data_IF_310283676096
#
_entry.id   IF_310283676096
#
_cell.length_a   1.000
_cell.length_b   1.000
_cell.length_c   1.000
_cell.angle_alpha   90.00
_cell.angle_beta   90.00
_cell.angle_gamma   90.00
#
_symmetry.space_group_name_H-M   'P 1'
#
loop_
_entity.id
_entity.type
_entity.pdbx_description
1 polymer ?
#
# COMPACT_ATOMS: atom_id res chain seq x y z
N UNK A 1 -7.72 -1.67 -58.04
CA UNK A 1 -8.79 -2.50 -56.61
C UNK A 1 -8.17 -2.64 -55.43
N UNK A 2 -7.24 -4.12 -55.65
CA UNK A 2 -6.87 -4.48 -54.70
C UNK A 2 -5.95 -3.51 -53.94
N UNK A 3 -4.95 -3.19 -54.58
CA UNK A 3 -3.84 -2.02 -53.93
C UNK A 3 -4.60 -1.13 -52.99
N UNK A 4 -5.69 0.13 -52.88
CA UNK A 4 -6.50 0.61 -52.64
C UNK A 4 -6.89 0.25 -51.01
N UNK A 5 -7.47 -0.72 -51.11
CA UNK A 5 -8.00 -1.76 -50.60
C UNK A 5 -7.11 -2.07 -49.23
N UNK A 6 -5.92 -2.66 -49.93
CA UNK A 6 -4.94 -2.99 -48.63
C UNK A 6 -4.62 -1.76 -47.98
N UNK A 7 -4.21 -0.29 -48.88
CA UNK A 7 -3.92 1.04 -48.53
C UNK A 7 -4.35 1.43 -47.05
N UNK A 8 -6.12 1.00 -47.59
CA UNK A 8 -7.02 1.93 -46.74
C UNK A 8 -6.60 0.88 -45.23
N UNK A 9 -6.83 -0.43 -45.58
CA UNK A 9 -6.34 -1.30 -44.13
C UNK A 9 -4.69 -1.17 -43.73
N UNK A 10 -4.02 -0.81 -44.40
CA UNK A 10 -2.39 -0.31 -43.58
C UNK A 10 -2.71 1.16 -42.97
N UNK A 11 -3.72 1.98 -43.48
CA UNK A 11 -4.15 3.20 -42.94
C UNK A 11 -5.05 3.01 -41.61
N UNK A 12 -5.68 2.17 -41.75
CA UNK A 12 -6.39 1.57 -40.37
C UNK A 12 -5.40 0.96 -39.20
N UNK A 13 -4.16 0.15 -39.60
CA UNK A 13 -3.49 -0.12 -38.98
C UNK A 13 -2.58 0.27 -38.32
N UNK A 14 -2.02 1.91 -38.89
CA UNK A 14 -0.76 2.58 -38.24
C UNK A 14 -1.86 3.82 -37.75
N UNK A 15 -2.94 3.82 -37.29
CA UNK A 15 -3.57 4.65 -36.69
C UNK A 15 -3.74 3.88 -35.28
N UNK A 16 -4.43 2.58 -35.53
CA UNK A 16 -4.49 1.63 -34.73
C UNK A 16 -3.09 1.63 -33.35
N UNK A 17 -2.00 1.54 -34.10
CA UNK A 17 -0.99 1.19 -33.94
C UNK A 17 -0.52 2.77 -32.68
N UNK A 18 -0.56 3.74 -33.44
CA UNK A 18 -0.89 4.94 -32.98
C UNK A 18 -1.26 5.27 -31.54
N UNK A 19 -2.96 4.72 -31.60
CA UNK A 19 -3.56 4.84 -30.59
C UNK A 19 -2.89 3.80 -29.10
N UNK A 20 -2.32 2.87 -29.70
CA UNK A 20 -1.91 1.85 -28.85
C UNK A 20 -0.22 2.53 -28.01
N UNK A 21 0.69 3.24 -28.79
CA UNK A 21 1.75 3.65 -28.66
C UNK A 21 1.21 5.21 -27.47
N UNK A 22 0.24 5.69 -27.48
CA UNK A 22 -0.12 6.65 -26.95
C UNK A 22 -0.69 6.15 -25.18
N UNK A 23 -1.28 5.12 -25.07
CA UNK A 23 -1.67 4.41 -24.38
C UNK A 23 -0.69 3.65 -23.67
N UNK A 24 0.22 3.13 -24.56
CA UNK A 24 1.78 2.61 -23.94
C UNK A 24 2.12 3.82 -22.70
N UNK A 25 2.37 5.32 -23.23
CA UNK A 25 3.23 6.45 -22.72
C UNK A 25 2.66 7.09 -21.20
N UNK A 26 0.96 6.67 -21.17
CA UNK A 26 0.40 6.82 -20.37
C UNK A 26 0.79 5.78 -19.17
N UNK A 27 0.84 4.77 -19.67
CA UNK A 27 1.24 3.18 -18.66
C UNK A 27 2.33 3.81 -17.97
N UNK A 28 3.40 4.18 -19.14
CA UNK A 28 5.03 4.51 -18.62
C UNK A 28 5.33 5.75 -17.60
N UNK A 29 4.29 6.54 -17.85
CA UNK A 29 4.18 7.37 -16.59
C UNK A 29 4.08 6.96 -15.67
N UNK A 30 2.61 6.24 -15.35
CA UNK A 30 2.23 5.83 -13.97
C UNK A 30 3.39 4.72 -13.41
N UNK A 31 3.71 4.39 -14.27
CA UNK A 31 5.48 3.14 -13.52
C UNK A 31 6.08 4.46 -13.14
N UNK A 32 6.60 5.36 -13.21
CA UNK A 32 7.34 5.86 -12.99
C UNK A 32 6.89 7.41 -12.12
N UNK A 33 5.56 7.19 -11.88
CA UNK A 33 5.10 7.77 -10.73
C UNK A 33 5.35 6.84 -9.32
N UNK A 34 4.81 5.17 -9.82
CA UNK A 34 4.89 4.12 -8.83
C UNK A 34 6.53 4.09 -8.76
N UNK A 35 7.41 3.97 -9.00
CA UNK A 35 8.78 3.95 -8.83
C UNK A 35 9.32 5.21 -7.79
N UNK A 36 8.64 6.49 -8.02
CA UNK A 36 8.94 7.15 -7.03
C UNK A 36 8.56 7.48 -5.73
N UNK A 37 7.28 6.97 -5.70
CA UNK A 37 6.72 5.74 -4.71
C UNK A 37 7.71 5.50 -3.43
N UNK A 38 7.81 4.15 -4.30
CA UNK A 38 9.24 3.05 -3.96
C UNK A 38 9.94 3.80 -3.09
N UNK A 39 10.49 5.43 -3.98
CA UNK A 39 12.01 5.55 -3.50
C UNK A 39 11.53 6.12 -2.25
N UNK A 40 10.34 6.92 -1.96
CA UNK A 40 10.08 7.90 -0.45
C UNK A 40 9.52 6.68 0.70
N UNK A 41 9.21 5.04 -0.16
CA UNK A 41 8.94 4.20 0.87
C UNK A 41 10.16 3.65 1.66
N UNK A 42 11.09 3.56 0.69
CA UNK A 42 12.54 2.96 1.13
C UNK A 42 13.65 4.61 2.07
N UNK A 43 13.31 5.35 1.47
CA UNK A 43 13.62 6.43 2.88
C UNK A 43 12.99 6.52 3.94
N UNK A 44 11.30 6.31 3.75
CA UNK A 44 11.61 5.46 5.25
C UNK A 44 11.80 5.29 6.04
N UNK A 45 11.77 3.49 5.51
CA UNK A 45 12.41 2.76 5.92
C UNK A 45 13.85 2.87 6.61
N UNK A 46 14.46 3.10 5.79
CA UNK A 46 16.00 3.91 6.44
C UNK A 46 16.16 5.09 7.01
N UNK A 47 14.86 5.90 7.64
CA UNK A 47 14.65 6.47 8.92
C UNK A 47 14.46 5.51 10.17
N UNK A 48 13.53 4.88 9.47
CA UNK A 48 13.01 3.56 10.64
C UNK A 48 13.70 3.04 10.87
N UNK A 49 14.70 2.50 10.11
CA UNK A 49 16.01 1.33 10.65
C UNK A 49 16.98 2.48 11.44
N UNK A 50 17.51 4.07 11.31
CA UNK A 50 18.40 4.69 11.81
C UNK A 50 17.44 4.49 13.60
N UNK A 51 16.42 5.27 13.20
CA UNK A 51 16.23 5.01 14.64
C UNK A 51 15.36 3.49 15.81
N UNK A 52 15.36 2.90 15.37
CA UNK A 52 15.54 1.34 15.44
C UNK A 52 17.11 0.75 16.08
N UNK A 53 18.16 1.54 15.22
CA UNK A 53 19.38 1.28 15.59
C UNK A 53 19.52 2.04 16.95
N UNK A 54 19.20 3.21 16.45
CA UNK A 54 19.72 4.33 18.20
C UNK A 54 19.19 3.52 19.36
N UNK A 55 17.58 3.05 19.44
CA UNK A 55 17.01 2.08 20.37
C UNK A 55 17.85 0.83 21.09
N UNK A 56 17.93 0.17 20.04
CA UNK A 56 18.87 -1.31 20.07
C UNK A 56 20.01 -0.74 20.98
N UNK A 57 20.65 0.20 20.62
CA UNK A 57 22.10 0.79 21.37
C UNK A 57 21.76 1.23 22.83
N UNK A 58 20.44 1.89 22.63
CA UNK A 58 20.00 2.44 24.04
C UNK A 58 20.05 1.43 24.85
N UNK A 59 19.39 0.22 24.56
CA UNK A 59 18.95 -0.14 25.38
C UNK A 59 20.22 -1.63 25.80
N UNK A 60 20.78 -1.44 24.53
CA UNK A 60 21.91 -2.46 24.99
C UNK A 60 22.66 -1.89 26.16
N UNK A 61 23.18 -0.66 26.48
CA UNK A 61 23.79 0.07 27.47
C UNK A 61 22.72 0.08 28.80
N UNK A 62 21.16 0.17 28.71
CA UNK A 62 20.86 -0.35 29.51
C UNK A 62 20.57 -1.82 30.47
N UNK A 63 20.73 -2.37 29.25
CA UNK A 63 21.58 -3.95 29.73
C UNK A 63 22.48 -4.30 30.59
N UNK A 64 23.62 -3.58 29.78
CA UNK A 64 25.19 -3.15 30.67
C UNK A 64 24.69 -3.29 32.03
N UNK A 65 24.30 -1.77 32.46
CA UNK A 65 23.75 -1.16 33.92
C UNK A 65 23.19 -2.02 34.56
N UNK A 66 22.13 -2.58 33.83
CA UNK A 66 21.75 -4.19 34.60
C UNK A 66 22.60 -5.44 34.91
N UNK A 67 23.04 -5.42 34.47
CA UNK A 67 23.80 -6.64 34.28
C UNK A 67 25.14 -6.45 35.25
N UNK A 68 25.84 -4.92 35.40
CA UNK A 68 26.59 -4.76 36.89
C UNK A 68 25.76 -4.54 37.87
N UNK A 69 24.45 -4.03 37.76
CA UNK A 69 23.77 -3.96 38.90
C UNK A 69 23.26 -5.59 39.99
N UNK A 70 22.96 -6.20 39.11
CA UNK A 70 23.22 -7.73 39.24
C UNK A 70 24.13 -8.17 40.09
N UNK A 71 24.89 -8.16 39.65
CA UNK A 71 26.83 -8.74 39.93
C UNK A 71 27.09 -8.17 41.54
N UNK A 72 26.56 -6.17 41.48
CA UNK A 72 26.78 -5.84 42.67
C UNK A 72 25.84 -6.72 43.90
N UNK A 73 24.36 -7.35 43.22
CA UNK A 73 23.42 -7.87 44.42
C UNK A 73 23.95 -8.66 44.80
N UNK A 74 24.25 -9.88 43.92
CA UNK A 74 25.15 -11.17 43.89
C UNK A 74 26.27 -10.97 44.76
N UNK A 75 27.39 -10.17 44.85
CA UNK A 75 28.17 -9.81 46.01
C UNK A 75 27.59 -9.42 46.96
N UNK A 76 26.88 -8.63 47.64
CA UNK A 76 26.36 -7.98 48.72
C UNK A 76 25.38 -9.61 49.43
N UNK A 77 24.79 -10.25 48.84
CA UNK A 77 24.24 -11.26 49.14
C UNK A 77 24.71 -12.23 49.62
N UNK A 78 26.19 -12.64 48.77
CA UNK A 78 27.07 -13.14 49.07
C UNK A 78 27.40 -12.64 50.71
N UNK A 79 28.22 -11.53 51.31
CA UNK A 79 28.52 -10.74 52.10
C UNK A 79 27.74 -10.64 53.42
N UNK A 80 26.23 -10.90 53.10
CA UNK A 80 25.14 -11.34 54.16
C UNK A 80 25.65 -12.40 54.81
N UNK A 81 25.25 -13.59 54.11
CA UNK A 81 25.80 -14.80 54.23
C UNK A 81 26.41 -15.01 54.87
N UNK A 82 27.78 -14.69 54.94
CA UNK A 82 29.13 -14.14 55.70
C UNK A 82 28.81 -13.95 56.93
N UNK A 83 28.08 -12.74 56.85
CA UNK A 83 27.70 -12.10 58.31
C UNK A 83 27.17 -12.82 59.09
N UNK A 84 25.92 -13.36 58.38
CA UNK A 84 24.88 -14.53 59.06
C UNK A 84 25.85 -15.74 59.64
N UNK A 85 26.36 -16.46 59.26
CA UNK A 85 27.22 -17.35 59.48
C UNK A 85 28.29 -17.24 60.65
N UNK A 86 28.62 -15.90 60.28
CA UNK A 86 29.77 -15.41 61.63
C UNK A 86 28.96 -15.65 62.66
N UNK A 87 27.95 -15.01 62.59
CA UNK A 87 26.68 -14.71 63.80
C UNK A 87 26.32 -16.53 64.49
N UNK A 88 26.10 -16.80 63.68
CA UNK A 88 25.63 -18.65 64.25
C UNK A 88 26.70 -19.29 64.77
N UNK A 89 28.55 -19.13 64.59
CA UNK A 89 29.44 -19.41 64.98
C UNK A 89 29.39 -18.86 66.34
N UNK A 90 29.39 -16.95 66.80
CA UNK A 90 29.11 -16.41 67.72
C UNK A 90 28.32 -17.24 68.87
N UNK A 91 27.15 -17.46 68.27
CA UNK A 91 25.88 -18.29 68.96
C UNK A 91 25.93 -19.56 69.54
N UNK A 92 27.07 -20.32 68.97
CA UNK A 92 27.30 -21.49 69.03
C UNK A 92 27.98 -21.36 70.33
N UNK A 93 29.25 -20.47 70.39
CA UNK A 93 30.20 -20.05 71.13
C UNK A 93 29.67 -19.73 72.39
N UNK A 94 28.62 -19.21 72.45
CA UNK A 94 27.70 -18.32 73.77
C UNK A 94 27.11 -19.84 74.20
N UNK A 95 26.19 -20.45 73.38
CA UNK A 95 25.17 -21.32 73.82
C UNK A 95 26.31 -22.62 75.06
N UNK A 96 27.44 -23.06 74.27
CA UNK A 96 28.53 -23.81 75.19
C UNK A 96 29.04 -22.76 76.56
N UNK A 97 29.10 -21.63 76.61
CA UNK A 97 28.91 -20.49 77.17
C UNK A 97 27.81 -20.81 78.55
N UNK A 98 27.15 -20.72 78.46
CA UNK A 98 25.42 -20.85 79.22
C UNK A 98 25.76 -22.24 79.68
N UNK A 99 25.78 -23.43 78.95
CA UNK A 99 26.11 -24.86 79.03
C UNK A 99 26.99 -24.42 80.43
N UNK A 100 28.53 -23.89 80.43
CA UNK A 100 29.47 -24.19 81.44
C UNK A 100 28.98 -23.70 82.85
N UNK A 101 27.83 -22.24 82.22
CA UNK A 101 27.27 -21.60 84.02
C UNK A 101 26.40 -22.69 84.48
N UNK A 102 25.43 -22.99 83.77
CA UNK A 102 24.49 -23.90 83.97
C UNK A 102 25.05 -24.89 84.84
N UNK A 103 26.28 -26.01 84.41
CA UNK A 103 26.86 -26.56 85.33
C UNK A 103 27.70 -26.64 86.81
N UNK A 104 27.99 -25.12 86.77
CA UNK A 104 28.58 -23.74 87.87
C UNK A 104 27.67 -23.92 89.12
N UNK A 105 26.66 -23.61 88.39
CA UNK A 105 25.63 -23.20 89.32
C UNK A 105 24.74 -24.32 89.89
N UNK A 106 24.66 -25.63 89.36
CA UNK A 106 24.71 -26.94 90.30
C UNK A 106 25.07 -27.26 90.83
N UNK A 107 26.63 -27.25 90.32
CA UNK A 107 27.46 -27.32 91.56
C UNK A 107 27.42 -26.93 92.92
N UNK A 108 27.25 -24.93 92.85
CA UNK A 108 27.03 -24.45 94.21
C UNK A 108 25.87 -24.35 94.60
N UNK A 109 24.60 -25.25 94.15
CA UNK A 109 23.62 -25.52 94.57
C UNK A 109 23.77 -26.82 95.13
N UNK A 110 24.45 -27.99 94.52
CA UNK A 110 25.28 -28.92 95.84
C UNK A 110 25.79 -28.62 96.58
N UNK A 111 27.00 -27.68 96.99
CA UNK A 111 27.47 -27.14 98.07
C UNK A 111 26.72 -26.39 99.31
N UNK A 112 25.76 -26.08 98.31
CA UNK A 112 24.78 -24.73 99.29
C UNK A 112 23.90 -25.97 100.56
N UNK A 113 23.24 -26.50 99.64
CA UNK A 113 22.64 -27.63 100.17
C UNK A 113 23.25 -28.59 101.45
N UNK A 114 25.02 -29.33 100.22
CA UNK A 114 25.12 -29.63 102.05
C UNK A 114 25.79 -28.64 103.16
N UNK A 115 26.10 -27.48 102.63
CA UNK A 115 26.39 -26.30 103.74
C UNK A 115 25.46 -26.11 104.46
N UNK A 116 23.99 -26.30 104.39
CA UNK A 116 22.60 -25.82 105.18
C UNK A 116 22.62 -27.44 106.22
N UNK A 117 22.69 -28.40 105.67
CA UNK A 117 23.09 -29.59 106.01
C UNK A 117 23.55 -29.59 107.44
N UNK A 118 25.28 -29.28 106.94
CA UNK A 118 25.96 -29.10 108.21
C UNK A 118 26.04 -28.01 109.62
N UNK A 119 25.15 -26.84 108.62
CA UNK A 119 24.34 -25.87 109.55
C UNK A 119 23.69 -26.70 110.52
N UNK A 120 22.74 -26.96 109.73
CA UNK A 120 21.62 -27.80 110.28
C UNK A 120 22.15 -28.67 111.61
N UNK A 121 22.82 -29.99 111.45
CA UNK A 121 23.15 -30.50 112.09
C UNK A 121 24.48 -29.81 113.26
N UNK A 122 25.37 -28.66 113.04
CA UNK A 122 25.99 -27.62 113.75
C UNK A 122 25.07 -27.25 115.19
N UNK A 123 23.09 -26.72 114.24
CA UNK A 123 22.48 -26.05 115.22
C UNK A 123 21.90 -26.83 116.31
N UNK A 124 21.93 -28.10 116.02
CA UNK A 124 21.54 -29.72 116.76
C UNK A 124 22.39 -29.40 117.82
N UNK A 125 23.82 -29.72 117.78
CA UNK A 125 24.61 -30.09 118.56
C UNK A 125 25.24 -28.65 119.50
N UNK A 126 24.99 -27.85 118.89
CA UNK A 126 24.86 -26.28 119.52
C UNK A 126 23.52 -26.46 120.32
N UNK A 127 22.38 -27.11 120.17
CA UNK A 127 21.28 -26.78 121.15
C UNK A 127 21.38 -28.10 122.32
N UNK A 128 22.53 -29.49 122.05
CA UNK A 128 22.77 -30.05 122.77
C UNK A 128 23.54 -29.93 123.87
N UNK A 129 24.08 -29.10 123.64
CA UNK A 129 25.83 -28.39 124.49
C UNK A 129 24.97 -27.34 126.10
N UNK A 130 24.23 -27.07 125.79
CA UNK A 130 23.13 -26.31 126.50
C UNK A 130 23.78 -24.58 126.16
N UNK A 131 24.06 -24.11 127.34
CA UNK A 131 24.68 -22.96 127.84
C UNK A 131 26.03 -22.58 127.32
N UNK A 132 26.72 -23.84 127.07
CA UNK A 132 27.87 -23.62 126.36
C UNK A 132 28.09 -23.46 124.88
N UNK A 133 26.82 -24.01 124.60
CA UNK A 133 27.03 -24.01 122.74
C UNK A 133 26.22 -22.68 122.51
N UNK A 134 25.87 -21.94 123.23
CA UNK A 134 25.04 -20.45 122.54
C UNK A 134 25.76 -19.71 121.59
N UNK A 135 26.85 -19.17 121.77
CA UNK A 135 27.55 -18.63 120.70
C UNK A 135 28.12 -19.65 119.19
N UNK A 136 28.28 -20.71 119.55
CA UNK A 136 28.35 -21.70 118.45
C UNK A 136 26.70 -22.07 117.37
N UNK A 137 25.67 -21.71 118.30
CA UNK A 137 24.29 -21.90 117.49
C UNK A 137 23.89 -20.47 116.58
N UNK A 138 24.33 -19.20 117.14
CA UNK A 138 24.29 -18.03 116.27
C UNK A 138 25.10 -18.21 115.32
N UNK A 139 26.58 -18.52 115.22
CA UNK A 139 27.06 -18.98 113.96
C UNK A 139 26.69 -19.76 113.10
N UNK A 140 26.31 -21.00 113.64
CA UNK A 140 25.35 -22.39 112.86
C UNK A 140 24.28 -21.59 111.82
N UNK A 141 23.57 -20.57 112.68
CA UNK A 141 22.22 -20.23 112.39
C UNK A 141 22.66 -19.12 111.46
N UNK A 142 23.63 -18.35 111.60
CA UNK A 142 24.08 -17.52 109.78
C UNK A 142 24.66 -18.57 108.98
N UNK A 143 25.39 -19.42 109.05
CA UNK A 143 25.80 -20.39 107.96
C UNK A 143 24.88 -20.79 107.25
N UNK A 144 23.77 -21.32 108.06
CA UNK A 144 22.59 -21.86 107.84
C UNK A 144 21.70 -20.79 106.84
N UNK A 145 21.35 -19.59 107.10
CA UNK A 145 20.97 -18.87 106.48
C UNK A 145 21.62 -18.15 105.09
N UNK A 146 23.16 -17.66 104.97
CA UNK A 146 24.13 -17.77 104.02
C UNK A 146 23.96 -18.99 103.37
N UNK A 147 23.68 -20.38 103.47
CA UNK A 147 23.52 -21.58 102.88
C UNK A 147 22.47 -21.42 101.65
N UNK A 148 20.71 -21.07 102.62
CA UNK A 148 19.91 -20.48 101.90
C UNK A 148 19.70 -19.12 101.20
N UNK A 149 20.46 -18.46 101.16
CA UNK A 149 20.58 -17.19 100.14
C UNK A 149 21.36 -17.66 99.17
N UNK A 150 22.35 -18.19 99.43
CA UNK A 150 23.60 -18.85 98.09
C UNK A 150 22.42 -19.63 97.70
N UNK A 151 21.80 -20.69 97.42
CA UNK A 151 20.62 -21.52 96.89
C UNK A 151 19.45 -20.72 96.47
N UNK A 152 19.08 -19.44 96.69
CA UNK A 152 17.98 -18.95 95.92
C UNK A 152 19.00 -17.97 95.13
N UNK A 153 19.67 -17.36 95.10
CA UNK A 153 20.50 -17.01 94.52
C UNK A 153 21.31 -18.08 92.84
N UNK A 154 21.62 -18.81 92.86
CA UNK A 154 21.88 -19.81 92.28
C UNK A 154 20.81 -20.37 91.68
N UNK A 155 19.52 -20.30 92.10
CA UNK A 155 18.03 -20.34 91.47
C UNK A 155 17.76 -19.15 90.41
N UNK A 156 18.17 -18.22 90.94
CA UNK A 156 17.47 -16.82 90.09
C UNK A 156 18.74 -17.25 89.14
N UNK A 157 19.67 -17.21 89.26
CA UNK A 157 20.81 -17.36 88.12
C UNK A 157 20.55 -18.47 87.39
N UNK A 158 19.87 -19.89 87.46
CA UNK A 158 19.40 -20.68 86.29
C UNK A 158 18.15 -20.28 85.78
N UNK A 159 17.47 -19.77 85.88
CA UNK A 159 16.28 -18.98 85.54
C UNK A 159 16.54 -18.16 84.57
N UNK A 160 17.34 -17.29 85.18
CA UNK A 160 18.39 -16.22 84.21
C UNK A 160 19.05 -17.07 82.30
N UNK A 161 19.61 -18.15 82.94
CA UNK A 161 20.40 -18.74 82.02
C UNK A 161 19.76 -19.51 81.04
N UNK A 162 18.35 -20.65 81.56
CA UNK A 162 17.21 -20.54 80.98
C UNK A 162 17.12 -19.98 79.96
N UNK A 163 16.20 -18.11 80.59
CA UNK A 163 15.85 -17.54 79.50
C UNK A 163 16.92 -17.35 78.19
N UNK A 164 17.92 -17.40 78.48
CA UNK A 164 19.38 -16.37 77.54
C UNK A 164 19.19 -17.74 76.88
N UNK A 165 19.33 -18.86 77.38
CA UNK A 165 19.67 -20.84 76.35
C UNK A 165 18.48 -20.36 75.20
N UNK A 166 16.93 -20.33 75.49
CA UNK A 166 16.00 -20.07 74.89
C UNK A 166 15.75 -18.98 73.91
N UNK A 167 16.75 -17.84 74.08
CA UNK A 167 16.49 -16.36 73.30
C UNK A 167 17.92 -16.91 71.87
N UNK A 168 18.70 -17.53 72.92
CA UNK A 168 20.16 -18.08 71.50
C UNK A 168 19.70 -18.99 70.83
N UNK A 169 18.98 -19.88 71.61
CA UNK A 169 18.41 -20.72 70.69
C UNK A 169 17.19 -20.30 68.95
N UNK A 170 16.74 -19.43 69.70
CA UNK A 170 15.75 -18.59 68.71
C UNK A 170 16.30 -17.30 67.66
N UNK A 171 17.73 -16.92 68.46
CA UNK A 171 18.52 -16.46 67.36
C UNK A 171 18.78 -17.46 66.20
N UNK A 172 19.45 -18.46 66.49
CA UNK A 172 20.05 -19.32 65.70
C UNK A 172 19.59 -19.96 64.83
N UNK A 173 17.90 -20.18 64.90
CA UNK A 173 16.59 -20.68 64.23
C UNK A 173 16.58 -19.71 63.33
N UNK A 174 16.43 -18.54 63.75
CA UNK A 174 16.12 -16.94 62.91
C UNK A 174 17.59 -16.82 61.66
N UNK A 175 18.79 -17.01 62.37
CA UNK A 175 19.70 -17.36 61.33
C UNK A 175 19.88 -18.14 60.48
N UNK A 176 19.60 -19.48 60.42
CA UNK A 176 19.07 -20.21 59.23
C UNK A 176 18.03 -19.73 58.71
N UNK A 177 16.42 -19.47 58.74
CA UNK A 177 16.07 -19.16 58.03
C UNK A 177 16.62 -17.81 57.17
N UNK A 178 17.68 -16.52 57.77
CA UNK A 178 17.66 -15.66 57.05
C UNK A 178 19.06 -16.36 55.84
N UNK A 179 19.70 -17.72 56.35
CA UNK A 179 20.46 -17.99 55.22
C UNK A 179 19.65 -18.59 54.10
N UNK A 180 18.82 -19.51 54.35
CA UNK A 180 17.85 -20.12 53.46
C UNK A 180 17.37 -18.82 52.49
N UNK A 181 16.54 -17.84 53.38
CA UNK A 181 16.22 -16.74 52.51
C UNK A 181 17.15 -15.72 51.36
N UNK A 182 18.24 -15.99 51.81
CA UNK A 182 19.12 -15.40 50.87
C UNK A 182 19.77 -16.13 49.61
N UNK A 183 19.20 -17.62 50.36
CA UNK A 183 19.93 -18.70 49.04
C UNK A 183 19.14 -18.72 48.11
N UNK A 184 17.48 -18.19 48.64
CA UNK A 184 16.36 -18.31 47.27
C UNK A 184 16.49 -16.94 46.46
N UNK A 185 16.85 -16.23 46.87
CA UNK A 185 17.27 -14.85 46.72
C UNK A 185 18.37 -14.53 45.23
N UNK A 186 19.40 -15.49 45.81
CA UNK A 186 20.23 -15.93 45.34
C UNK A 186 20.30 -16.80 43.82
N UNK A 187 19.27 -17.46 44.00
CA UNK A 187 18.53 -18.33 42.32
C UNK A 187 17.65 -17.34 41.96
N UNK A 188 17.41 -16.74 42.64
CA UNK A 188 16.18 -15.75 41.58
C UNK A 188 17.00 -14.37 40.92
N UNK A 189 18.34 -13.96 41.71
CA UNK A 189 19.55 -13.48 40.50
C UNK A 189 19.76 -13.76 39.55
N UNK A 190 19.96 -15.31 39.79
CA UNK A 190 20.79 -16.09 39.13
C UNK A 190 20.14 -16.33 37.52
N UNK A 191 18.74 -16.12 38.10
CA UNK A 191 17.07 -16.21 36.82
C UNK A 191 17.29 -14.89 36.07
N UNK A 192 17.31 -14.11 36.67
CA UNK A 192 17.35 -12.31 36.18
C UNK A 192 18.61 -12.34 35.50
N UNK A 193 19.54 -12.55 35.71
CA UNK A 193 21.21 -12.80 35.03
C UNK A 193 21.50 -13.57 33.49
N UNK A 194 20.28 -14.78 33.78
CA UNK A 194 20.42 -15.37 32.51
C UNK A 194 19.42 -15.06 31.56
N UNK A 195 18.03 -14.41 32.12
CA UNK A 195 17.28 -13.55 31.42
C UNK A 195 17.84 -11.96 30.77
N UNK A 196 18.81 -11.34 31.74
CA UNK A 196 19.46 -10.25 31.13
C UNK A 196 20.76 -10.95 29.84
N UNK A 197 20.87 -11.60 29.89
CA UNK A 197 22.32 -12.21 28.70
C UNK A 197 21.33 -12.57 27.48
N UNK A 198 19.71 -13.49 27.93
CA UNK A 198 18.84 -13.45 26.58
C UNK A 198 18.47 -12.79 25.51
N UNK A 199 18.46 -11.04 26.69
CA UNK A 199 17.80 -10.31 25.84
C UNK A 199 19.09 -9.26 25.47
N UNK A 200 20.28 -9.36 26.00
CA UNK A 200 21.45 -8.82 25.39
C UNK A 200 21.88 -9.57 24.19
N UNK A 201 21.87 -10.49 24.27
CA UNK A 201 21.77 -11.46 22.43
C UNK A 201 20.53 -11.04 21.52
N UNK A 202 19.65 -10.95 22.03
CA UNK A 202 18.03 -10.07 20.84
C UNK A 202 18.52 -9.21 20.69
N UNK A 203 19.40 -8.30 21.34
CA UNK A 203 19.51 -6.70 20.90
C UNK A 203 20.80 -6.96 19.90
N UNK A 204 21.42 -7.71 19.78
CA UNK A 204 22.57 -8.17 19.42
C UNK A 204 21.96 -8.86 17.77
N UNK A 205 20.98 -9.50 17.68
CA UNK A 205 20.33 -10.01 16.54
C UNK A 205 19.43 -8.74 15.86
N UNK A 206 18.95 -8.18 16.40
CA UNK A 206 17.96 -6.18 16.06
C UNK A 206 19.39 -5.90 15.37
N UNK A 207 20.06 -5.87 15.78
CA UNK A 207 21.29 -4.72 15.44
C UNK A 207 21.70 -5.04 13.54
N UNK A 208 22.27 -6.76 13.71
CA UNK A 208 22.02 -7.14 12.65
C UNK A 208 21.01 -7.40 11.10
N UNK A 209 19.89 -7.63 11.95
CA UNK A 209 19.19 -7.42 11.30
C UNK A 209 18.95 -6.49 10.10
N UNK A 210 18.25 -4.66 11.44
CA UNK A 210 18.58 -3.73 10.99
C UNK A 210 19.52 -3.35 9.94
N UNK A 211 20.63 -3.70 10.09
CA UNK A 211 21.87 -3.47 9.18
C UNK A 211 21.61 -3.93 7.94
N UNK A 212 20.56 -5.44 7.74
CA UNK A 212 20.64 -6.29 6.59
C UNK A 212 19.45 -5.30 5.49
N UNK A 213 17.98 -5.11 6.96
CA UNK A 213 17.09 -4.16 6.07
C UNK A 213 17.57 -2.84 5.14
N UNK A 214 18.32 -1.77 6.32
CA UNK A 214 19.11 -1.10 5.61
C UNK A 214 19.88 -1.04 4.06
N UNK A 215 20.65 -1.86 4.41
CA UNK A 215 21.35 -2.59 3.33
C UNK A 215 20.57 -2.91 1.70
N UNK A 216 19.47 -3.39 2.52
CA UNK A 216 18.19 -3.92 1.08
C UNK A 216 17.62 -2.92 0.68
N UNK A 217 17.08 -1.84 1.39
CA UNK A 217 16.26 -0.84 1.29
C UNK A 217 16.79 -0.06 0.47
N UNK A 218 18.98 0.22 0.10
CA UNK A 218 19.16 0.97 -0.11
C UNK A 218 19.53 0.69 -1.74
N UNK A 219 19.83 -0.98 -1.86
CA UNK A 219 19.58 -1.84 -3.14
C UNK A 219 18.52 -1.62 -3.87
N UNK A 220 17.20 -1.62 -3.25
CA UNK A 220 16.38 -1.37 -4.21
C UNK A 220 15.71 -0.15 -4.24
N UNK A 221 16.30 1.17 -3.50
CA UNK A 221 16.03 2.16 -4.12
C UNK A 221 17.05 2.57 -5.12
N UNK A 222 18.45 1.67 -5.65
CA UNK A 222 18.94 1.89 -6.08
C UNK A 222 18.70 1.62 -7.36
N UNK A 223 17.85 0.58 -7.83
CA UNK A 223 17.10 -0.51 -8.75
C UNK A 223 16.14 0.48 -9.09
N UNK A 224 15.38 0.93 -8.37
CA UNK A 224 14.26 2.01 -8.27
C UNK A 224 14.86 3.06 -9.45
N UNK A 225 15.71 3.74 -8.99
CA UNK A 225 16.70 5.29 -10.11
C UNK A 225 16.75 4.13 -11.15
N UNK A 226 17.56 3.26 -11.49
CA UNK A 226 17.97 2.60 -12.48
C UNK A 226 16.49 2.58 -13.65
N UNK A 227 15.21 1.95 -12.51
CA UNK A 227 13.99 1.65 -13.66
C UNK A 227 13.76 2.63 -13.94
N UNK A 228 13.61 3.73 -13.45
CA UNK A 228 13.14 5.55 -13.58
C UNK A 228 13.89 5.72 -15.28
N UNK A 229 15.67 5.68 -15.07
CA UNK A 229 16.16 5.73 -16.48
C UNK A 229 15.60 4.66 -17.19
N UNK A 230 15.51 3.16 -17.22
CA UNK A 230 14.91 2.65 -17.98
C UNK A 230 13.67 3.20 -18.82
N UNK A 231 12.71 3.52 -18.28
CA UNK A 231 11.70 4.43 -18.68
C UNK A 231 11.74 5.80 -19.47
N UNK A 232 12.66 6.21 -18.64
CA UNK A 232 12.86 7.80 -19.82
C UNK A 232 13.52 7.06 -21.58
N UNK A 233 13.93 6.18 -21.38
CA UNK A 233 14.67 5.22 -22.70
C UNK A 233 13.01 5.04 -23.57
N UNK A 234 12.11 4.37 -22.60
CA UNK A 234 11.57 3.71 -23.06
C UNK A 234 10.42 5.16 -23.88
N UNK A 235 9.85 5.98 -23.04
CA UNK A 235 9.35 7.08 -23.25
C UNK A 235 10.17 7.61 -24.73
N UNK A 236 11.16 7.91 -24.78
CA UNK A 236 12.11 8.79 -25.86
C UNK A 236 12.01 8.12 -27.15
N UNK A 237 11.77 6.22 -27.24
CA UNK A 237 11.64 5.38 -28.27
C UNK A 237 10.34 5.51 -28.54
N UNK A 238 9.04 5.65 -27.81
CA UNK A 238 7.87 5.68 -28.35
C UNK A 238 7.73 7.21 -28.83
N UNK A 239 8.17 8.13 -28.65
CA UNK A 239 8.15 9.64 -29.36
C UNK A 239 9.03 9.20 -30.56
N UNK A 240 9.70 8.76 -31.07
CA UNK A 240 10.38 8.16 -31.82
C UNK A 240 9.54 7.18 -33.00
N UNK A 241 9.22 6.18 -32.42
CA UNK A 241 7.64 5.64 -33.17
C UNK A 241 6.76 6.34 -33.33
N UNK A 242 6.20 7.32 -32.69
CA UNK A 242 4.80 7.87 -32.93
C UNK A 242 5.00 9.27 -34.57
N UNK A 243 6.74 9.44 -34.55
CA UNK A 243 6.96 10.71 -35.69
C UNK A 243 6.61 9.52 -36.51
N UNK A 244 7.46 8.49 -36.46
CA UNK A 244 7.76 8.09 -37.83
C UNK A 244 6.10 6.80 -37.94
N UNK A 245 5.33 6.98 -36.93
CA UNK A 245 4.09 6.03 -37.29
C UNK A 245 3.10 7.39 -38.14
N UNK A 246 3.53 8.76 -37.68
CA UNK A 246 2.57 9.42 -39.03
C UNK A 246 3.42 10.29 -40.35
N UNK A 247 4.91 9.56 -40.12
CA UNK A 247 5.10 9.79 -41.31
C UNK A 247 4.76 8.84 -42.10
N UNK A 248 4.58 7.53 -41.59
CA UNK A 248 3.88 6.54 -42.47
C UNK A 248 2.03 6.76 -43.16
N UNK A 249 1.65 7.51 -41.98
CA UNK A 249 0.18 7.47 -41.83
C UNK A 249 0.55 8.78 -43.86
N UNK A 250 1.21 9.89 -43.31
CA UNK A 250 1.66 10.79 -44.70
C UNK A 250 1.64 10.03 -45.67
N UNK A 251 2.49 9.08 -46.03
CA UNK A 251 2.52 8.08 -47.23
C UNK A 251 1.71 7.32 -47.53
N UNK A 252 0.80 6.77 -46.45
CA UNK A 252 0.04 5.85 -46.72
C UNK A 252 -1.08 6.92 -47.73
N UNK A 253 -1.57 8.16 -46.69
CA UNK A 253 -2.29 9.05 -47.72
C UNK A 253 -1.86 9.24 -48.87
N UNK A 254 -0.76 9.85 -49.02
CA UNK A 254 -0.33 10.03 -50.69
C UNK A 254 -0.42 8.78 -51.80
N UNK A 255 -0.58 7.99 -50.89
CA UNK A 255 -0.57 6.79 -52.55
C UNK A 255 -1.44 6.15 -52.55
N UNK A 256 -2.68 7.19 -51.35
CA UNK A 256 -3.85 7.06 -51.68
C UNK A 256 -4.26 7.74 -52.92
N UNK A 257 -4.05 9.07 -52.61
CA UNK A 257 -4.10 10.13 -53.29
C UNK A 257 -3.95 9.95 -55.36
N UNK A 258 -2.70 9.58 -54.90
CA UNK A 258 -2.12 9.07 -56.30
C UNK A 258 -2.92 7.94 -57.06
N UNK A 259 -3.44 7.10 -56.15
CA UNK A 259 -4.38 5.76 -56.63
C UNK A 259 -5.31 6.69 -57.30
N UNK A 260 -5.95 7.23 -56.73
CA UNK A 260 -7.22 8.22 -56.98
C UNK A 260 -6.92 9.32 -58.17
N UNK A 261 -6.01 9.40 -58.47
CA UNK A 261 -5.58 10.28 -59.73
C UNK A 261 -5.44 9.45 -60.53
N UNK A 262 -4.57 8.34 -60.62
CA UNK A 262 -4.60 7.18 -61.82
C UNK A 262 -5.97 6.29 -62.10
N UNK A 263 -7.17 6.31 -61.03
CA UNK A 263 -7.95 6.00 -61.69
C UNK A 263 -9.16 7.20 -62.56
N UNK A 264 -8.55 8.36 -62.10
CA UNK A 264 -9.44 9.35 -63.20
C UNK A 264 -8.67 9.24 -64.27
N UNK A 265 -7.28 9.32 -64.21
CA UNK A 265 -6.70 9.00 -65.67
C UNK A 265 -7.03 8.12 -66.62
N UNK A 266 -7.09 6.83 -65.91
CA UNK A 266 -7.76 5.90 -66.69
C UNK A 266 -9.38 5.58 -67.63
N UNK A 267 -10.20 6.74 -66.66
CA UNK A 267 -11.54 7.12 -66.88
C UNK A 267 -11.33 7.79 -67.76
N UNK A 268 -10.52 9.06 -67.47
CA UNK A 268 -10.54 9.84 -68.45
C UNK A 268 -9.70 9.11 -70.08
N UNK A 269 -9.19 8.31 -70.15
CA UNK A 269 -8.63 7.48 -71.30
C UNK A 269 -9.56 6.66 -71.99
N UNK A 270 -10.76 6.50 -71.92
CA UNK A 270 -12.07 6.17 -72.24
C UNK A 270 -12.10 4.17 -72.16
N UNK A 271 -10.58 3.97 -71.19
CA UNK A 271 -10.85 2.85 -70.98
C UNK A 271 -12.08 2.36 -69.54
N UNK A 272 -12.37 1.19 -69.83
CA UNK A 272 -13.62 0.78 -69.39
C UNK A 272 -13.25 -0.29 -68.12
N UNK A 273 -13.58 0.15 -66.76
CA UNK A 273 -13.12 -0.51 -65.56
C UNK A 273 -13.99 -0.99 -65.15
N UNK A 274 -14.22 -2.00 -64.07
CA UNK A 274 -15.37 -1.88 -63.17
C UNK A 274 -16.39 -0.82 -62.79
N UNK A 275 -15.49 0.04 -62.36
CA UNK A 275 -16.01 1.33 -61.65
C UNK A 275 -16.75 2.57 -62.65
N UNK A 276 -16.23 2.15 -63.83
CA UNK A 276 -17.05 2.99 -64.80
C UNK A 276 -18.60 3.29 -65.00
N UNK A 277 -18.78 2.23 -64.26
CA UNK A 277 -20.59 2.20 -64.75
C UNK A 277 -21.09 3.16 -63.32
N UNK A 278 -20.42 3.09 -62.24
CA UNK A 278 -20.73 3.68 -61.17
C UNK A 278 -20.39 5.29 -61.20
N UNK A 279 -19.40 5.59 -62.02
CA UNK A 279 -18.60 6.73 -62.00
C UNK A 279 -19.78 7.20 -63.35
N UNK A 280 -19.86 6.94 -64.06
CA UNK A 280 -20.88 7.39 -64.92
C UNK A 280 -22.31 7.77 -64.46
N UNK A 281 -23.17 6.97 -63.82
CA UNK A 281 -24.31 6.94 -62.90
C UNK A 281 -23.83 7.96 -61.90
N UNK A 282 -23.21 8.14 -61.17
CA UNK A 282 -22.96 9.14 -60.40
C UNK A 282 -22.78 10.69 -61.14
N UNK A 283 -22.08 10.99 -62.41
CA UNK A 283 -22.30 12.02 -63.02
C UNK A 283 -23.61 12.65 -63.55
N UNK A 284 -24.17 11.55 -64.39
CA UNK A 284 -25.45 11.48 -64.27
C UNK A 284 -26.25 12.66 -63.53
N UNK A 285 -26.44 11.63 -62.07
CA UNK A 285 -26.97 12.28 -61.36
C UNK A 285 -26.41 13.62 -60.67
N UNK A 286 -25.15 13.80 -60.76
CA UNK A 286 -24.79 15.37 -60.57
C UNK A 286 -25.63 16.55 -61.44
N UNK A 287 -25.45 16.04 -62.91
CA UNK A 287 -25.69 16.88 -63.76
C UNK A 287 -27.40 17.33 -63.94
N UNK A 288 -28.05 15.85 -63.15
CA UNK A 288 -29.38 16.13 -63.22
C UNK A 288 -29.89 16.99 -61.70
N UNK A 289 -29.21 16.85 -60.51
CA UNK A 289 -29.21 17.39 -59.64
C UNK A 289 -29.15 19.07 -59.85
N UNK A 290 -28.18 19.31 -60.51
CA UNK A 290 -27.49 20.71 -60.79
C UNK A 290 -28.77 21.09 -61.90
N UNK A 291 -28.86 20.46 -62.65
CA UNK A 291 -30.19 21.32 -63.67
C UNK A 291 -31.54 21.47 -62.61
N UNK A 292 -32.05 20.59 -61.90
CA UNK A 292 -33.24 20.69 -61.28
C UNK A 292 -33.10 22.16 -60.38
N UNK A 293 -31.55 22.22 -59.68
CA UNK A 293 -31.82 23.51 -58.91
C UNK A 293 -31.58 24.65 -60.15
N UNK A 294 -30.80 24.84 -61.11
CA UNK A 294 -30.96 25.77 -61.91
C UNK A 294 -32.47 26.37 -62.45
N UNK A 295 -32.80 25.14 -62.49
CA UNK A 295 -34.65 25.43 -62.94
C UNK A 295 -35.10 25.85 -61.54
N UNK A 296 -35.26 25.50 -60.34
CA UNK A 296 -35.39 26.26 -59.22
C UNK A 296 -35.41 27.52 -59.27
N UNK A 297 -33.90 27.82 -59.31
CA UNK A 297 -33.58 29.32 -59.22
C UNK A 297 -34.07 30.19 -59.87
N UNK A 298 -34.11 29.80 -61.21
CA UNK A 298 -34.73 30.48 -62.81
C UNK A 298 -36.44 30.29 -62.61
N UNK A 299 -37.09 29.80 -62.12
CA UNK A 299 -38.58 29.79 -61.40
C UNK A 299 -38.53 30.31 -60.26
N UNK A 300 -37.70 31.31 -59.55
CA UNK A 300 -37.72 31.58 -58.30
C UNK A 300 -38.11 30.40 -56.95
N UNK A 301 -38.50 29.73 -57.02
CA UNK A 301 -38.71 28.70 -56.03
C UNK A 301 -37.54 28.64 -54.82
N UNK A 302 -36.67 29.40 -54.81
CA UNK A 302 -35.32 29.30 -53.99
C UNK A 302 -34.14 30.42 -54.51
N UNK A 303 -34.13 31.33 -53.83
CA UNK A 303 -33.09 32.26 -54.26
C UNK A 303 -31.25 31.79 -53.86
N UNK A 304 -30.69 32.87 -54.84
CA UNK A 304 -29.12 31.79 -54.41
C UNK A 304 -28.46 31.67 -53.40
N UNK A 305 -28.55 32.97 -52.32
CA UNK A 305 -28.40 33.19 -51.14
C UNK A 305 -28.95 32.14 -50.16
N UNK A 306 -30.07 31.52 -50.59
CA UNK A 306 -30.84 30.51 -49.67
C UNK A 306 -30.60 29.27 -49.83
N UNK A 307 -29.75 28.46 -51.26
CA UNK A 307 -29.00 27.69 -51.78
C UNK A 307 -28.03 27.37 -51.45
N UNK A 308 -27.00 28.49 -51.17
CA UNK A 308 -25.94 28.22 -50.78
C UNK A 308 -25.91 29.01 -49.09
N UNK A 309 -27.08 28.95 -48.38
CA UNK A 309 -26.90 28.97 -47.22
C UNK A 309 -25.95 28.27 -46.20
N UNK A 310 -25.15 28.84 -45.27
CA UNK A 310 -24.29 28.43 -44.25
C UNK A 310 -25.24 28.18 -42.86
N UNK A 311 -26.30 28.50 -42.77
CA UNK A 311 -27.24 28.48 -42.02
C UNK A 311 -27.91 27.55 -41.29
N UNK A 312 -27.23 26.75 -40.44
CA UNK A 312 -27.73 25.39 -39.99
C UNK A 312 -28.20 25.42 -38.44
N UNK A 313 -29.48 25.46 -38.49
CA UNK A 313 -30.62 25.70 -37.19
C UNK A 313 -30.72 24.30 -36.95
N UNK A 314 -30.16 23.94 -35.21
CA UNK A 314 -30.63 22.92 -34.27
C UNK A 314 -31.88 22.37 -34.43
N UNK A 315 -32.23 21.18 -34.97
CA UNK A 315 -33.96 20.38 -34.74
C UNK A 315 -33.69 20.20 -33.07
N UNK A 316 -34.54 20.85 -32.39
CA UNK A 316 -34.97 20.45 -30.95
C UNK A 316 -35.26 18.77 -30.77
N UNK A 317 -34.75 18.25 -29.47
CA UNK A 317 -35.43 16.60 -29.81
C UNK A 317 -34.77 15.75 -30.47
N UNK A 318 -33.65 15.76 -31.05
CA UNK A 318 -33.01 15.21 -32.42
C UNK A 318 -31.80 14.36 -31.89
N UNK A 319 -31.81 13.23 -31.72
CA UNK A 319 -30.65 12.19 -31.11
C UNK A 319 -30.14 11.02 -32.22
N UNK A 320 -29.03 11.23 -32.82
CA UNK A 320 -27.64 12.12 -32.70
C UNK A 320 -28.23 13.27 -33.54
N UNK A 321 -27.98 14.71 -33.18
CA UNK A 321 -28.41 16.09 -33.54
C UNK A 321 -28.89 16.47 -34.68
N UNK A 322 -29.87 16.31 -35.38
CA UNK A 322 -30.22 17.33 -36.86
C UNK A 322 -30.08 18.74 -36.64
N UNK A 323 -29.92 18.83 -38.04
CA UNK A 323 -30.12 20.78 -38.60
C UNK A 323 -31.33 20.75 -39.80
N UNK A 324 -31.55 22.03 -39.58
CA UNK A 324 -32.25 22.60 -40.83
C UNK A 324 -31.78 23.75 -41.22
N UNK A 325 -31.92 23.53 -43.00
CA UNK A 325 -31.33 24.62 -43.47
C UNK A 325 -32.00 25.32 -44.50
N UNK A 326 -32.37 26.51 -45.19
CA UNK A 326 -33.30 27.20 -45.71
C UNK A 326 -33.21 26.26 -47.42
N UNK A 327 -32.35 25.80 -47.70
CA UNK A 327 -33.04 25.05 -49.22
C UNK A 327 -33.40 23.49 -48.58
N UNK A 328 -33.75 23.02 -47.58
CA UNK A 328 -34.06 21.67 -46.94
C UNK A 328 -35.52 21.31 -47.49
N UNK A 329 -35.99 22.63 -47.31
CA UNK A 329 -37.71 21.95 -48.04
C UNK A 329 -37.51 22.12 -49.75
N UNK A 330 -36.50 22.37 -50.48
CA UNK A 330 -36.06 22.17 -51.97
C UNK A 330 -35.66 20.90 -51.94
N UNK A 331 -34.52 20.70 -51.35
CA UNK A 331 -33.80 19.20 -51.43
C UNK A 331 -34.67 17.83 -50.96
N UNK A 332 -35.65 18.30 -50.11
CA UNK A 332 -36.90 16.88 -49.78
C UNK A 332 -37.73 17.00 -50.94
N UNK A 333 -37.96 17.84 -51.98
CA UNK A 333 -38.50 17.78 -53.22
C UNK A 333 -38.07 16.98 -53.99
N UNK A 334 -36.63 18.05 -54.41
CA UNK A 334 -36.21 17.61 -55.54
C UNK A 334 -35.23 16.22 -55.97
N UNK A 335 -34.59 15.94 -54.64
CA UNK A 335 -33.42 14.76 -54.47
C UNK A 335 -33.78 13.87 -54.94
N UNK A 336 -35.24 13.18 -53.73
CA UNK A 336 -35.10 11.72 -53.89
C UNK A 336 -36.08 11.55 -55.10
N UNK A 337 -36.38 11.29 -56.30
CA UNK A 337 -36.54 10.71 -57.24
C UNK A 337 -34.72 10.49 -57.72
N UNK A 338 -34.24 11.47 -57.83
CA UNK A 338 -32.61 11.42 -58.51
C UNK A 338 -31.83 9.93 -57.72
N UNK A 339 -32.29 10.28 -56.29
CA UNK A 339 -31.42 9.24 -55.19
C UNK A 339 -31.99 8.06 -55.20
N UNK A 340 -33.58 7.55 -55.80
CA UNK A 340 -33.57 6.33 -55.45
C UNK A 340 -33.59 5.52 -57.10
N UNK A 341 -33.73 5.98 -58.01
CA UNK A 341 -33.36 6.13 -59.26
C UNK A 341 -31.93 5.73 -59.28
N UNK A 342 -30.73 5.58 -58.69
CA UNK A 342 -29.24 5.40 -58.52
C UNK A 342 -29.19 3.76 -57.85
N UNK A 343 -30.22 3.75 -56.96
CA UNK A 343 -30.31 2.49 -55.88
C UNK A 343 -30.44 1.29 -57.18
N UNK A 344 -31.29 1.68 -57.99
CA UNK A 344 -31.61 0.65 -59.81
C UNK A 344 -31.03 0.43 -59.86
N UNK A 345 -29.37 0.89 -60.35
CA UNK A 345 -28.44 0.57 -61.46
C UNK A 345 -28.02 -0.28 -60.64
N UNK A 346 -27.89 -0.72 -59.49
CA UNK A 346 -27.06 -1.94 -58.71
C UNK A 346 -27.07 -2.33 -57.81
N UNK A 347 -27.19 -3.20 -57.21
CA UNK A 347 -27.35 -4.22 -55.58
C UNK A 347 -26.13 -2.95 -54.55
N UNK A 348 -25.19 -3.31 -55.53
CA UNK A 348 -23.93 -2.81 -55.01
C UNK A 348 -24.00 -1.42 -54.47
N UNK A 349 -24.95 -0.35 -54.57
CA UNK A 349 -25.54 0.87 -54.48
C UNK A 349 -25.93 1.05 -53.12
N UNK A 350 -25.58 1.16 -52.32
CA UNK A 350 -26.21 1.52 -50.96
C UNK A 350 -27.19 2.49 -50.61
N UNK A 351 -26.53 3.40 -51.24
CA UNK A 351 -27.32 4.82 -50.92
C UNK A 351 -26.49 5.85 -51.98
N UNK A 352 -27.46 7.11 -52.39
CA UNK A 352 -26.83 8.01 -53.16
C UNK A 352 -27.36 9.32 -52.52
N UNK A 353 -26.63 10.20 -52.20
CA UNK A 353 -26.70 11.45 -50.79
C UNK A 353 -26.07 12.81 -51.81
N UNK A 354 -26.46 13.86 -51.88
CA UNK A 354 -25.98 15.36 -51.82
C UNK A 354 -25.79 15.99 -50.90
N UNK A 355 -24.33 16.40 -50.59
CA UNK A 355 -23.59 17.16 -49.71
C UNK A 355 -23.06 18.42 -49.95
N UNK A 356 -23.37 19.18 -48.96
CA UNK A 356 -22.38 20.79 -49.48
C UNK A 356 -21.34 20.50 -48.91
N UNK A 357 -20.39 21.93 -49.19
CA UNK A 357 -19.14 21.95 -49.05
C UNK A 357 -18.46 21.61 -47.26
N UNK A 358 -19.24 21.60 -46.75
CA UNK A 358 -19.37 21.54 -44.86
C UNK A 358 -19.72 19.99 -44.78
N UNK A 359 -20.31 19.34 -45.50
CA UNK A 359 -20.79 18.01 -45.51
C UNK A 359 -22.06 18.10 -44.69
N UNK A 360 -22.52 18.80 -44.95
CA UNK A 360 -23.97 19.18 -44.73
C UNK A 360 -24.55 18.00 -45.39
N UNK A 361 -25.63 17.23 -45.25
CA UNK A 361 -26.44 16.63 -45.85
C UNK A 361 -28.00 16.84 -45.72
N UNK A 362 -28.63 17.27 -46.56
CA UNK A 362 -29.88 17.85 -46.57
C UNK A 362 -31.16 16.66 -46.53
N UNK A 363 -30.60 15.95 -47.75
CA UNK A 363 -31.69 15.00 -47.88
C UNK A 363 -31.13 13.50 -48.11
N UNK A 364 -31.37 12.90 -47.63
CA UNK A 364 -31.39 10.57 -48.00
C UNK A 364 -32.12 10.47 -48.48
N UNK A 365 -31.66 9.56 -48.92
CA UNK A 365 -32.73 8.08 -49.25
C UNK A 365 -33.57 7.56 -48.84
N UNK A 366 -34.41 7.55 -48.76
CA UNK A 366 -36.00 7.22 -47.94
C UNK A 366 -35.57 6.22 -47.08
N UNK A 367 -34.78 4.81 -47.32
CA UNK A 367 -34.40 4.26 -46.35
C UNK A 367 -33.71 4.80 -45.23
N UNK A 368 -33.34 5.82 -45.35
CA UNK A 368 -32.07 6.49 -44.01
C UNK A 368 -32.45 7.92 -44.00
N UNK A 369 -33.65 8.33 -44.17
CA UNK A 369 -34.71 9.46 -44.03
C UNK A 369 -35.52 9.04 -42.95
N UNK A 370 -35.62 7.74 -42.22
CA UNK A 370 -36.95 8.16 -41.14
C UNK A 370 -37.18 9.37 -40.35
N UNK A 371 -38.16 9.29 -39.92
CA UNK A 371 -38.10 9.87 -38.66
C UNK A 371 -37.66 9.55 -36.99
N UNK A 372 -36.53 10.24 -36.86
CA UNK A 372 -36.28 9.63 -35.32
C UNK A 372 -37.46 9.39 -34.07
N UNK A 373 -36.65 8.01 -33.81
CA UNK A 373 -37.59 7.23 -32.49
C UNK A 373 -37.27 7.46 -31.32
N UNK A 374 -37.54 6.89 -30.35
CA UNK A 374 -36.73 6.81 -28.88
C UNK A 374 -35.17 6.24 -28.42
N UNK A 375 -34.78 5.85 -29.76
CA UNK A 375 -33.29 4.69 -29.64
C UNK A 375 -32.30 5.09 -30.48
N UNK A 376 -31.24 6.21 -29.47
CA UNK A 376 -30.75 7.06 -30.65
C UNK A 376 -29.56 6.02 -31.43
N UNK A 377 -29.41 4.56 -31.37
CA UNK A 377 -28.97 3.46 -31.91
C UNK A 377 -29.24 3.32 -33.30
N UNK A 378 -30.79 3.06 -33.09
CA UNK A 378 -31.58 2.96 -34.41
C UNK A 378 -31.75 4.39 -35.41
N UNK A 379 -31.73 5.23 -34.68
CA UNK A 379 -31.85 6.48 -35.19
C UNK A 379 -29.99 7.28 -36.19
N UNK A 380 -29.53 6.96 -35.19
CA UNK A 380 -28.18 6.95 -36.10
C UNK A 380 -27.62 6.03 -37.44
N UNK A 381 -28.32 4.90 -37.53
CA UNK A 381 -28.37 3.82 -38.64
C UNK A 381 -29.10 4.35 -39.70
N UNK A 382 -30.83 5.01 -39.29
CA UNK A 382 -31.73 5.27 -40.15
C UNK A 382 -31.98 6.50 -40.35
N UNK A 383 -31.75 7.25 -39.44
CA UNK A 383 -32.04 8.70 -39.60
C UNK A 383 -30.69 9.72 -40.00
N UNK A 384 -30.13 9.63 -41.28
CA UNK A 384 -29.08 10.48 -41.61
C UNK A 384 -29.02 11.72 -42.25
N UNK A 385 -30.49 12.02 -42.77
CA UNK A 385 -30.65 13.10 -43.37
C UNK A 385 -30.48 14.51 -42.39
N UNK A 386 -30.12 15.69 -42.76
CA UNK A 386 -30.29 16.89 -41.89
C UNK A 386 -28.77 17.02 -41.10
N UNK A 387 -28.17 16.42 -41.28
CA UNK A 387 -26.67 15.74 -40.69
C UNK A 387 -25.51 16.37 -41.28
N UNK A 388 -24.15 17.02 -40.22
CA UNK A 388 -22.93 17.20 -40.74
C UNK A 388 -22.33 15.78 -40.47
N UNK A 389 -21.59 15.93 -41.58
CA UNK A 389 -20.81 14.66 -42.52
C UNK A 389 -19.25 15.32 -42.29
N UNK A 390 -18.56 15.97 -41.36
CA UNK A 390 -17.54 16.38 -40.87
C UNK A 390 -16.04 15.34 -41.06
N UNK A 391 -16.43 14.17 -40.98
CA UNK A 391 -15.44 13.64 -41.52
C UNK A 391 -14.50 13.76 -42.71
N UNK A 392 -13.14 13.00 -42.36
CA UNK A 392 -12.32 12.51 -43.70
C UNK A 392 -13.55 12.47 -45.12
N UNK A 393 -14.16 11.56 -45.02
CA UNK A 393 -14.80 11.01 -46.38
C UNK A 393 -15.88 12.69 -46.61
N UNK A 394 -16.72 12.51 -45.79
CA UNK A 394 -17.92 13.75 -46.15
C UNK A 394 -17.55 15.04 -46.52
N UNK A 395 -15.99 15.82 -46.07
CA UNK A 395 -15.65 16.64 -46.36
C UNK A 395 -14.78 16.74 -47.64
N UNK A 396 -14.26 15.68 -48.46
CA UNK A 396 -13.69 15.54 -48.98
C UNK A 396 -14.82 15.16 -50.19
N UNK A 397 -16.00 14.49 -50.01
CA UNK A 397 -17.06 14.63 -51.05
C UNK A 397 -17.74 16.04 -51.50
N UNK A 398 -17.74 17.06 -50.06
CA UNK A 398 -18.65 17.63 -50.05
C UNK A 398 -17.62 18.99 -50.84
N UNK A 399 -16.16 18.94 -50.70
CA UNK A 399 -15.42 19.95 -51.31
C UNK A 399 -14.55 19.18 -52.58
N UNK A 400 -15.09 18.17 -53.52
CA UNK A 400 -14.94 18.08 -54.42
C UNK A 400 -15.05 18.85 -55.54
N UNK A 401 -13.90 19.37 -56.78
CA UNK A 401 -13.90 19.92 -57.41
C UNK A 401 -13.49 19.02 -58.78
N UNK A 402 -13.26 18.22 -58.69
CA UNK A 402 -12.93 17.04 -59.88
C UNK A 402 -14.30 16.29 -60.35
N UNK A 403 -14.02 16.15 -61.84
CA UNK A 403 -15.18 15.33 -62.55
C UNK A 403 -16.20 14.02 -61.95
N UNK A 404 -15.43 13.63 -60.53
CA UNK A 404 -15.88 12.90 -60.09
C UNK A 404 -14.79 12.58 -58.78
N UNK A 405 -14.71 11.66 -57.86
CA UNK A 405 -13.92 11.11 -56.63
C UNK A 405 -14.46 10.13 -56.69
N UNK A 406 -13.24 9.10 -56.57
CA UNK A 406 -13.71 7.32 -56.33
C UNK A 406 -13.02 7.49 -54.87
N UNK A 407 -13.31 7.33 -53.34
CA UNK A 407 -12.59 6.84 -52.24
C UNK A 407 -13.72 5.48 -51.93
N UNK A 408 -12.73 4.77 -51.69
CA UNK A 408 -13.25 3.68 -50.78
C UNK A 408 -12.75 3.07 -49.63
N UNK A 409 -14.07 2.95 -48.67
CA UNK A 409 -13.69 2.76 -47.72
C UNK A 409 -13.68 1.37 -47.21
N UNK A 410 -12.85 0.84 -46.01
CA UNK A 410 -13.13 -0.15 -45.38
C UNK A 410 -13.51 0.03 -44.04
N UNK A 411 -14.38 -0.59 -43.64
CA UNK A 411 -15.37 -0.27 -42.57
C UNK A 411 -15.52 -1.55 -42.05
N UNK A 412 -14.71 -1.59 -41.04
CA UNK A 412 -15.19 -2.79 -39.78
C UNK A 412 -16.21 -3.35 -39.83
N UNK A 413 -16.71 -3.95 -40.42
CA UNK A 413 -18.16 -4.86 -40.23
C UNK A 413 -18.61 -4.84 -41.77
N UNK A 414 -18.52 -6.26 -42.54
CA UNK A 414 -19.20 -6.90 -43.54
C UNK A 414 -20.01 -5.95 -44.71
N UNK A 415 -18.77 -5.16 -45.42
CA UNK A 415 -18.86 -4.01 -46.95
C UNK A 415 -18.22 -3.44 -47.19
N UNK A 416 -18.05 -3.78 -48.07
CA UNK A 416 -17.02 -2.81 -49.12
C UNK A 416 -18.21 -1.60 -49.30
N UNK A 417 -17.99 -0.68 -49.02
CA UNK A 417 -19.01 0.83 -49.37
C UNK A 417 -18.04 1.78 -50.43
N UNK A 418 -18.90 1.64 -51.61
CA UNK A 418 -17.61 2.48 -52.45
C UNK A 418 -18.73 3.87 -52.50
N UNK A 419 -18.09 4.92 -52.17
CA UNK A 419 -18.15 6.15 -51.91
C UNK A 419 -18.10 7.15 -53.37
N UNK A 420 -19.30 7.19 -54.47
CA UNK A 420 -18.77 8.14 -55.80
C UNK A 420 -18.94 9.45 -54.86
N UNK A 421 -18.91 10.67 -55.55
CA UNK A 421 -18.87 11.91 -55.23
C UNK A 421 -18.66 12.61 -56.86
N UNK A 422 -19.51 13.20 -57.31
CA UNK A 422 -19.44 14.36 -58.70
C UNK A 422 -19.57 15.40 -58.43
N UNK A 423 -18.62 16.42 -58.75
CA UNK A 423 -18.85 17.86 -58.51
C UNK A 423 -19.79 18.09 -59.98
N UNK A 424 -21.01 18.36 -59.32
CA UNK A 424 -22.02 19.64 -60.66
C UNK A 424 -21.45 20.52 -60.22
N UNK A 425 -20.58 21.19 -60.31
CA UNK A 425 -20.22 22.41 -60.89
C UNK A 425 -21.27 23.24 -61.38
N UNK A 426 -21.79 24.02 -60.41
CA UNK A 426 -23.25 24.93 -60.87
C UNK A 426 -22.03 25.86 -61.24
N UNK A 427 -22.13 26.16 -62.56
CA UNK A 427 -21.34 27.60 -63.54
C UNK A 427 -22.65 28.20 -63.21
N UNK A 428 -22.53 29.26 -62.20
CA UNK A 428 -23.30 30.53 -62.72
C UNK A 428 -22.66 31.46 -63.27
#
# INVERSE_FOLDING_TARGET
EELSMELADVAGDVEAIARHFQAQTDMVDQMRAKAQELIDAFNRIDSAGGDTSRAAQEAGTVMNDSRQRVTDAVSRIAALVSSVTSIEQSLGVLESSLSGVTRITQDIEVVSKQTNLLALNATIEAARAGEAGKGFAVVAGEVKSLANHTGQATGAIDEAVAELTDNVTGLMSSSQQAIGMAEEVNNGVGQINSAVDGIGQSIGIMEQQISEIVSASAASRDQCNAFIGDMERLVSSFKETGDNLKNAEQRVGSLLDRGEDMIGQINESGLETSDSQFIRAVQASADEISRLFEDALARGEITEAALFSEDYQPIAGTEPGQLMAPFVGLTDRLLPPVQESMLAVSDKIVFCAAVDRNGYLPTHNNKFSQPQGADPVWNNANCRNRRLFNDRTGLRAGQNTQPFFLYRLNIFYYQSYHWLSSSGSIHL
#
